data_IF_518687865059
#
_entry.id   IF_518687865059
#
_cell.length_a   1.000
_cell.length_b   1.000
_cell.length_c   1.000
_cell.angle_alpha   90.00
_cell.angle_beta   90.00
_cell.angle_gamma   90.00
#
_symmetry.space_group_name_H-M   'P 1'
#
loop_
_entity.id
_entity.type
_entity.pdbx_description
1 polymer ?
#
# COMPACT_ATOMS: atom_id res chain seq x y z
N UNK A 1 7.62 -7.80 33.07
CA UNK A 1 8.09 -8.25 31.59
C UNK A 1 7.49 -8.99 30.73
N UNK A 2 6.90 -8.48 30.50
CA UNK A 2 6.22 -8.95 28.87
C UNK A 2 6.97 -9.59 28.08
N UNK A 3 6.86 -10.96 28.22
CA UNK A 3 7.71 -11.89 26.76
C UNK A 3 7.17 -11.52 25.75
N UNK A 4 7.10 -10.26 24.61
CA UNK A 4 6.60 -10.87 23.53
C UNK A 4 7.27 -11.46 22.42
N UNK A 5 6.87 -12.77 22.80
CA UNK A 5 7.18 -13.86 21.96
C UNK A 5 6.56 -13.05 20.27
N UNK A 6 7.64 -12.84 19.73
CA UNK A 6 7.66 -12.47 18.00
C UNK A 6 6.67 -13.50 17.38
N UNK A 7 5.30 -13.36 17.36
CA UNK A 7 4.59 -14.41 16.40
C UNK A 7 4.76 -14.62 14.87
N UNK A 8 5.49 -13.49 14.41
CA UNK A 8 6.03 -13.07 12.81
C UNK A 8 7.52 -13.20 12.17
N UNK A 9 7.64 -13.08 11.65
CA UNK A 9 9.39 -13.15 10.95
C UNK A 9 8.91 -11.86 9.82
N UNK A 10 10.40 -11.27 9.79
CA UNK A 10 10.72 -10.58 9.14
C UNK A 10 10.81 -10.92 7.36
N UNK A 11 10.33 -10.45 6.36
CA UNK A 11 10.73 -10.63 4.75
C UNK A 11 12.01 -11.40 4.69
N UNK A 12 11.91 -12.92 4.26
CA UNK A 12 13.54 -13.35 4.16
C UNK A 12 12.98 -13.47 2.71
N UNK A 13 14.55 -12.57 1.91
CA UNK A 13 14.76 -12.64 0.23
C UNK A 13 15.13 -14.64 -0.24
N UNK A 14 15.31 -15.01 0.86
CA UNK A 14 15.93 -16.51 0.58
C UNK A 14 15.06 -17.71 0.86
N UNK A 15 13.67 -17.02 1.69
CA UNK A 15 12.82 -18.31 1.08
C UNK A 15 12.13 -17.75 0.06
N UNK A 16 10.60 -18.74 -0.18
CA UNK A 16 9.94 -19.11 -0.54
C UNK A 16 9.13 -18.12 -0.95
N UNK A 17 9.12 -17.34 -2.06
CA UNK A 17 7.80 -15.91 -1.96
C UNK A 17 7.02 -16.42 -3.59
N UNK A 18 5.14 -16.02 -2.87
CA UNK A 18 4.58 -16.76 -3.57
C UNK A 18 4.26 -15.00 -4.25
N UNK A 19 4.08 -15.10 -5.73
CA UNK A 19 3.77 -14.00 -6.33
C UNK A 19 2.62 -14.03 -6.93
N UNK A 20 1.66 -13.20 -6.23
CA UNK A 20 0.18 -13.08 -6.39
C UNK A 20 -0.02 -12.09 -7.65
N UNK A 21 -0.43 -12.60 -9.14
CA UNK A 21 -0.82 -11.50 -10.13
C UNK A 21 -2.14 -11.09 -9.87
N UNK A 22 -1.89 -9.45 -9.58
CA UNK A 22 -2.73 -8.41 -9.41
C UNK A 22 -2.44 -7.59 -10.82
N UNK A 23 -3.19 -6.36 -10.51
CA UNK A 23 -2.88 -5.41 -11.21
C UNK A 23 -1.27 -4.61 -10.99
N UNK A 24 -1.05 -5.01 -9.57
CA UNK A 24 0.70 -5.01 -8.48
C UNK A 24 0.75 -6.10 -8.62
N UNK A 25 1.90 -6.68 -8.96
CA UNK A 25 2.18 -7.86 -8.22
C UNK A 25 2.62 -7.88 -6.62
N UNK A 26 1.55 -8.86 -6.23
CA UNK A 26 2.11 -8.54 -4.48
C UNK A 26 2.84 -10.06 -4.49
N UNK A 27 3.94 -9.81 -3.40
CA UNK A 27 4.80 -11.13 -2.91
C UNK A 27 4.16 -11.10 -1.45
N UNK A 28 3.65 -12.22 -1.43
CA UNK A 28 3.27 -13.32 -0.45
C UNK A 28 4.56 -14.29 0.25
N UNK A 29 4.44 -13.89 1.12
CA UNK A 29 5.69 -15.19 2.09
C UNK A 29 4.57 -15.23 3.43
N UNK A 30 4.02 -16.51 3.60
CA UNK A 30 3.40 -17.01 4.86
C UNK A 30 4.29 -16.71 6.07
N UNK A 31 3.82 -15.90 7.17
CA UNK A 31 4.39 -15.55 8.53
C UNK A 31 5.31 -14.26 8.48
N UNK A 32 5.36 -13.94 7.36
CA UNK A 32 6.25 -12.21 7.61
C UNK A 32 5.59 -11.08 7.59
N UNK A 33 5.80 -10.09 8.22
CA UNK A 33 4.85 -8.97 8.88
C UNK A 33 4.76 -8.43 7.47
N UNK A 34 3.56 -7.76 7.76
CA UNK A 34 3.33 -6.42 5.81
C UNK A 34 2.79 -5.34 6.88
N UNK A 35 3.43 -4.59 6.01
CA UNK A 35 2.96 -2.65 6.55
C UNK A 35 2.02 -2.31 5.42
N UNK A 36 0.67 -2.22 5.07
CA UNK A 36 -0.07 -2.05 3.76
C UNK A 36 -0.32 -0.06 4.50
N UNK A 37 -0.28 0.20 3.89
CA UNK A 37 -0.60 1.90 3.37
C UNK A 37 -1.73 2.04 2.66
N UNK A 38 -3.13 2.63 2.84
CA UNK A 38 -4.03 3.31 1.93
C UNK A 38 -4.51 4.04 2.24
N UNK A 39 -4.94 5.02 1.08
CA UNK A 39 -5.64 6.84 1.21
C UNK A 39 -6.80 6.66 0.55
N UNK A 40 -7.26 8.04 1.07
CA UNK A 40 -8.39 8.21 -0.04
C UNK A 40 -8.30 8.88 -1.34
N UNK A 41 -9.31 8.12 -2.16
CA UNK A 41 -9.32 7.82 -3.54
C UNK A 41 -9.24 9.55 -3.94
N UNK A 42 -9.63 10.84 -2.92
CA UNK A 42 -9.72 11.97 -3.55
C UNK A 42 -8.46 12.52 -2.60
N UNK A 43 -7.21 12.07 -2.27
CA UNK A 43 -5.74 12.41 -1.94
C UNK A 43 -4.86 12.77 -2.78
N UNK A 44 -5.27 12.51 -3.88
CA UNK A 44 -5.16 13.91 -5.31
C UNK A 44 -6.22 14.30 -5.94
N UNK A 45 -6.32 15.51 -6.61
CA UNK A 45 -6.98 15.39 -7.11
C UNK A 45 -7.00 15.03 -8.58
N UNK A 46 -8.12 14.21 -9.40
CA UNK A 46 -8.39 13.59 -10.62
C UNK A 46 -7.88 14.49 -11.59
N UNK A 47 -7.55 15.51 -11.53
CA UNK A 47 -6.94 16.78 -12.59
C UNK A 47 -5.42 16.42 -12.73
N UNK A 48 -4.88 16.75 -11.65
CA UNK A 48 -3.55 16.31 -11.58
C UNK A 48 -3.08 14.70 -11.61
N UNK A 49 -3.88 13.91 -11.34
CA UNK A 49 -3.79 12.44 -11.48
C UNK A 49 -3.50 11.76 -12.84
N UNK A 50 -4.87 12.72 -13.80
CA UNK A 50 -4.92 12.64 -15.42
C UNK A 50 -4.07 12.89 -16.22
N UNK A 51 -3.61 14.49 -15.70
CA UNK A 51 -1.88 15.11 -16.49
C UNK A 51 -1.10 14.13 -16.51
N UNK A 52 -0.98 13.50 -14.75
CA UNK A 52 0.38 12.85 -14.59
C UNK A 52 0.38 11.17 -15.50
N UNK A 53 -1.03 10.49 -16.02
CA UNK A 53 -1.13 9.83 -15.95
C UNK A 53 -0.43 9.71 -17.60
N UNK A 54 -1.05 10.95 -17.72
CA UNK A 54 -0.52 11.16 -19.85
C UNK A 54 0.80 11.63 -19.76
N UNK A 55 1.30 12.40 -19.00
CA UNK A 55 2.67 12.57 -19.39
C UNK A 55 3.26 11.38 -18.89
N UNK A 56 3.05 10.46 -17.90
CA UNK A 56 3.64 9.51 -17.96
C UNK A 56 3.99 8.29 -18.77
N UNK A 57 2.39 8.00 -19.69
CA UNK A 57 2.11 7.07 -20.96
C UNK A 57 3.40 7.35 -22.04
N UNK A 58 3.29 8.87 -22.07
CA UNK A 58 4.39 9.06 -23.46
C UNK A 58 5.55 9.06 -22.79
N UNK A 59 6.04 9.21 -21.41
CA UNK A 59 7.43 9.13 -21.08
C UNK A 59 7.75 7.75 -21.58
N UNK A 60 6.85 6.68 -20.82
CA UNK A 60 6.78 5.13 -21.08
C UNK A 60 7.16 4.61 -22.75
N UNK A 61 6.45 5.47 -23.32
CA UNK A 61 6.26 4.82 -25.15
C UNK A 61 7.89 5.33 -25.29
N UNK A 62 8.99 5.92 -25.03
CA UNK A 62 9.81 6.73 -25.08
C UNK A 62 10.63 5.93 -24.89
N UNK A 63 10.37 5.29 -23.56
CA UNK A 63 11.64 4.72 -22.30
C UNK A 63 10.92 3.38 -22.24
N UNK A 64 10.93 2.56 -23.14
CA UNK A 64 10.58 1.06 -22.50
C UNK A 64 11.42 0.57 -21.55
N UNK A 65 11.02 -0.81 -21.23
CA UNK A 65 11.57 -1.17 -20.41
C UNK A 65 12.02 -2.15 -20.55
N UNK A 66 14.21 -3.02 -20.04
CA UNK A 66 13.91 -2.31 -18.63
C UNK A 66 14.91 -1.10 -18.74
N UNK A 67 14.92 -0.79 -17.93
CA UNK A 67 15.18 1.21 -17.46
C UNK A 67 16.39 0.88 -17.19
N UNK A 68 17.93 2.00 -17.99
CA UNK A 68 19.20 1.98 -17.26
C UNK A 68 18.64 2.79 -15.97
N UNK A 69 19.98 2.86 -15.21
CA UNK A 69 20.19 4.23 -13.63
C UNK A 69 19.47 5.09 -14.15
N UNK A 70 19.71 5.83 -15.57
CA UNK A 70 19.59 7.31 -15.70
C UNK A 70 18.00 7.77 -15.43
N UNK A 71 17.39 7.16 -16.76
CA UNK A 71 15.86 6.27 -16.63
C UNK A 71 15.14 6.28 -15.19
N UNK A 72 15.84 5.55 -14.38
CA UNK A 72 15.61 5.31 -13.11
C UNK A 72 15.46 6.27 -12.44
N UNK A 73 16.21 7.33 -12.29
CA UNK A 73 16.65 8.60 -11.83
C UNK A 73 15.46 9.49 -12.05
N UNK A 74 15.30 9.65 -13.21
CA UNK A 74 14.47 10.34 -14.16
C UNK A 74 13.04 9.99 -13.73
N UNK A 75 12.24 8.72 -13.63
CA UNK A 75 11.10 8.29 -13.11
C UNK A 75 10.87 8.83 -11.37
N UNK A 76 12.04 8.60 -10.62
CA UNK A 76 11.97 8.90 -9.62
C UNK A 76 12.13 10.30 -9.15
N UNK A 77 12.71 11.27 -9.91
CA UNK A 77 12.69 12.48 -9.83
C UNK A 77 11.00 13.29 -10.28
N UNK A 78 10.38 12.82 -11.80
CA UNK A 78 9.44 13.65 -12.27
C UNK A 78 8.28 13.11 -11.56
N UNK A 79 8.19 11.33 -11.93
CA UNK A 79 6.65 10.63 -11.48
C UNK A 79 6.73 10.67 -10.38
N UNK A 80 7.48 9.95 -9.44
CA UNK A 80 6.88 9.31 -8.30
C UNK A 80 7.09 10.67 -7.01
N UNK A 81 8.29 10.95 -7.45
CA UNK A 81 8.22 12.31 -6.03
C UNK A 81 7.44 13.80 -6.49
N UNK A 82 6.75 13.46 -7.48
CA UNK A 82 5.14 14.08 -7.85
C UNK A 82 4.00 13.98 -7.17
N UNK A 83 3.98 12.95 -6.96
CA UNK A 83 2.92 12.31 -6.47
C UNK A 83 3.36 11.90 -5.03
N UNK A 84 4.04 11.71 -4.18
CA UNK A 84 4.21 12.08 -3.23
C UNK A 84 4.13 13.54 -2.48
N UNK A 85 4.92 14.64 -3.11
CA UNK A 85 4.36 15.89 -2.99
C UNK A 85 3.35 16.28 -3.04
N UNK A 86 2.22 15.84 -4.20
CA UNK A 86 0.79 16.11 -3.93
C UNK A 86 0.40 15.03 -2.25
N UNK A 87 0.90 14.21 -2.19
CA UNK A 87 -0.13 13.28 -1.09
C UNK A 87 0.31 14.40 0.05
N UNK A 88 1.73 14.60 0.35
CA UNK A 88 1.93 15.62 1.50
C UNK A 88 1.20 16.86 1.18
N UNK A 89 0.20 17.21 0.39
CA UNK A 89 -0.09 18.76 0.58
C UNK A 89 -1.52 18.30 1.35
N UNK A 90 -1.86 17.28 1.31
CA UNK A 90 -3.20 16.67 2.23
C UNK A 90 -4.89 17.30 1.45
N UNK A 91 -4.45 16.84 -0.04
CA UNK A 91 -5.94 16.97 -1.01
C UNK A 91 -7.25 16.27 -0.18
N UNK A 92 -8.07 16.84 -0.51
CA UNK A 92 -9.42 15.77 -0.58
C UNK A 92 -10.10 15.84 0.22
N UNK A 93 -11.26 15.21 0.93
CA UNK A 93 -12.09 15.50 2.16
C UNK A 93 -11.74 15.45 3.36
N UNK A 94 -10.80 14.72 4.03
CA UNK A 94 -10.02 14.13 4.72
C UNK A 94 -11.10 13.69 5.86
N UNK A 95 -11.65 12.73 4.94
CA UNK A 95 -13.52 12.30 5.66
C UNK A 95 -12.85 10.98 6.76
N UNK A 96 -12.07 10.64 6.89
CA UNK A 96 -11.87 9.60 8.25
C UNK A 96 -11.06 11.07 9.46
N UNK A 97 -11.33 12.66 9.74
CA UNK A 97 -11.30 12.75 10.22
C UNK A 97 -12.49 12.44 11.03
N UNK A 98 -13.57 12.58 10.14
CA UNK A 98 -15.38 11.92 11.12
C UNK A 98 -14.96 10.88 12.05
N UNK A 99 -14.59 11.03 12.92
CA UNK A 99 -14.60 9.76 14.23
C UNK A 99 -15.80 8.08 13.79
N UNK A 100 -16.94 8.64 13.24
CA UNK A 100 -17.97 7.68 12.42
C UNK A 100 -17.51 7.03 11.48
N UNK A 101 -16.52 7.73 10.35
CA UNK A 101 -16.08 6.53 9.34
C UNK A 101 -15.13 6.50 9.32
N UNK A 102 -14.06 6.80 10.51
CA UNK A 102 -12.58 6.55 10.96
C UNK A 102 -13.27 5.28 11.68
N UNK A 103 -13.96 5.11 12.50
CA UNK A 103 -14.53 3.66 12.98
C UNK A 103 -15.04 2.72 11.94
N UNK A 104 -15.58 2.85 10.99
CA UNK A 104 -16.30 2.31 9.98
C UNK A 104 -14.79 1.13 9.38
N UNK A 105 -13.83 2.26 8.98
CA UNK A 105 -12.76 1.47 8.94
C UNK A 105 -11.86 0.31 9.25
N UNK A 106 -11.95 1.45 10.81
CA UNK A 106 -10.96 0.17 11.92
C UNK A 106 -12.10 -1.02 12.24
N UNK A 107 -12.80 -1.18 12.18
CA UNK A 107 -13.97 -1.84 12.30
C UNK A 107 -13.92 -3.22 11.35
N UNK A 108 -14.22 -2.60 10.04
CA UNK A 108 -13.56 -3.17 8.93
C UNK A 108 -12.25 -4.44 9.03
N UNK A 109 -11.32 -3.41 9.58
CA UNK A 109 -10.14 -4.13 10.08
C UNK A 109 -9.97 -5.27 10.80
N UNK A 110 -10.40 -4.95 11.81
CA UNK A 110 -11.26 -5.54 12.84
C UNK A 110 -11.76 -6.88 13.14
N UNK A 111 -12.69 -6.65 11.80
CA UNK A 111 -13.31 -8.24 11.82
C UNK A 111 -12.99 -9.33 11.53
N UNK A 112 -11.67 -9.35 10.98
CA UNK A 112 -11.02 -10.71 10.54
C UNK A 112 -10.22 -10.44 10.91
N UNK A 113 -9.64 -10.01 12.08
CA UNK A 113 -8.44 -10.14 12.89
C UNK A 113 -8.54 -11.35 13.78
N UNK A 114 -7.43 -12.20 13.67
CA UNK A 114 -7.53 -13.67 14.38
C UNK A 114 -8.24 -14.77 13.63
N UNK A 115 -8.89 -14.23 12.59
CA UNK A 115 -9.52 -14.89 11.54
C UNK A 115 -8.70 -15.24 10.28
N UNK A 116 -8.19 -14.48 9.78
CA UNK A 116 -7.93 -14.46 8.36
C UNK A 116 -6.49 -13.61 8.57
N UNK A 117 -6.31 -12.90 9.62
CA UNK A 117 -4.90 -12.41 9.63
C UNK A 117 -4.70 -11.91 10.93
N UNK A 118 -4.29 -11.80 11.63
CA UNK A 118 -3.59 -11.21 12.55
C UNK A 118 -2.53 -9.53 12.63
N UNK A 119 -3.75 -8.95 13.07
CA UNK A 119 -2.95 -7.41 13.27
C UNK A 119 -2.29 -7.04 14.40
N UNK A 120 -0.79 -6.31 14.06
CA UNK A 120 -0.08 -6.06 15.07
C UNK A 120 -0.70 -4.16 15.33
N UNK A 121 -0.71 -3.59 14.56
CA UNK A 121 -0.95 -1.98 14.85
C UNK A 121 -2.05 -1.66 14.14
N UNK A 122 -2.93 -0.76 14.06
CA UNK A 122 -3.15 0.08 12.94
C UNK A 122 -3.87 1.78 13.46
N UNK A 123 -3.48 2.64 13.01
CA UNK A 123 -3.75 3.85 12.80
C UNK A 123 -4.88 4.27 11.63
N UNK A 124 -5.60 4.68 11.83
CA UNK A 124 -6.68 5.65 11.22
C UNK A 124 -6.36 7.05 11.14
N UNK A 125 -5.99 7.88 9.96
CA UNK A 125 -5.42 9.74 10.18
C UNK A 125 -7.09 10.17 9.46
N UNK A 126 -6.55 11.29 8.61
CA UNK A 126 -7.95 11.88 8.31
C UNK A 126 -7.85 11.71 6.43
N UNK A 127 -7.07 11.02 6.05
CA UNK A 127 -7.16 10.67 4.26
C UNK A 127 -6.47 9.42 3.99
N UNK A 128 -5.85 8.79 5.29
CA UNK A 128 -5.04 7.30 5.05
C UNK A 128 -4.96 6.88 6.66
N UNK A 129 -5.16 5.26 6.25
CA UNK A 129 -5.15 4.66 7.20
C UNK A 129 -3.79 3.57 6.42
N UNK A 130 -3.08 3.28 7.48
CA UNK A 130 -1.78 2.21 8.06
C UNK A 130 -1.78 1.20 9.18
N UNK A 131 -1.72 0.00 8.22
CA UNK A 131 -1.73 -1.14 9.48
C UNK A 131 -0.65 -2.21 9.48
N UNK A 132 0.29 -2.54 10.06
CA UNK A 132 0.71 -4.06 10.03
C UNK A 132 -0.06 -5.09 10.19
N UNK A 133 -0.03 -6.28 9.34
CA UNK A 133 -0.25 -7.26 10.02
C UNK A 133 0.31 -8.73 9.30
N UNK A 134 0.07 -10.01 10.01
CA UNK A 134 0.84 -11.31 9.37
C UNK A 134 -0.22 -12.48 9.11
N UNK A 135 -0.16 -13.07 8.01
CA UNK A 135 -0.89 -14.02 7.78
C UNK A 135 -0.36 -15.83 8.26
N UNK A 136 -1.20 -16.40 8.74
CA UNK A 136 -0.70 -17.87 8.81
C UNK A 136 -0.48 -18.33 7.90
N UNK A 137 -1.91 -18.66 6.75
CA UNK A 137 -1.66 -19.33 5.64
C UNK A 137 -2.04 -18.65 4.76
N UNK A 138 -1.65 -19.43 3.73
CA UNK A 138 -2.09 -18.91 2.39
C UNK A 138 -3.52 -18.33 1.68
N UNK A 139 -4.48 -17.27 1.76
CA UNK A 139 -5.39 -17.89 1.19
C UNK A 139 -5.58 -17.32 0.21
N UNK A 140 -6.26 -18.21 -0.46
CA UNK A 140 -6.90 -17.82 -2.16
C UNK A 140 -8.31 -17.09 -1.91
N UNK A 141 -7.92 -16.22 -2.15
CA UNK A 141 -8.92 -14.85 -2.78
C UNK A 141 -9.65 -15.41 -4.03
N UNK A 142 -10.92 -15.43 -3.98
CA UNK A 142 -11.28 -15.84 -5.25
C UNK A 142 -11.12 -14.04 -6.30
N UNK A 143 -10.43 -14.26 -7.47
CA UNK A 143 -10.26 -13.23 -8.13
C UNK A 143 -11.85 -12.31 -8.45
N UNK A 144 -11.63 -11.08 -7.54
CA UNK A 144 -12.33 -10.46 -8.51
C UNK A 144 -13.03 -10.27 -9.79
#
# INVERSE_FOLDING_TARGET
MLQAGKDFEYFNPLAEVEMLEANLPHWHQVGALYFVTFRLSDSIPQEKLHQWKNEFELWLARNPKPWDLNQIDEYQTHFARKIELWLDQGFGSSLLREHAYAKIVADCLLKFNQDRYKIDCHTVASNLCMHSYWQHKVMNYPAF
#
